data_IF_352242121228
#
_entry.id   IF_352242121228
#
_cell.length_a   1.000
_cell.length_b   1.000
_cell.length_c   1.000
_cell.angle_alpha   90.00
_cell.angle_beta   90.00
_cell.angle_gamma   90.00
#
_symmetry.space_group_name_H-M   'P 1'
#
loop_
_entity.id
_entity.type
_entity.pdbx_description
1 polymer ?
#
# COMPACT_ATOMS: atom_id res chain seq x y z
N UNK A 1 12.00 -0.51 7.10
CA UNK A 1 11.74 0.61 6.22
C UNK A 1 10.36 1.37 6.41
N UNK A 2 10.09 2.16 6.31
CA UNK A 2 8.50 2.90 6.24
C UNK A 2 8.54 4.18 5.28
N UNK A 3 7.44 4.81 4.82
CA UNK A 3 6.74 5.72 4.05
C UNK A 3 5.87 6.48 5.19
N UNK A 4 6.33 7.58 5.14
CA UNK A 4 5.31 8.21 6.14
C UNK A 4 5.65 9.40 5.53
N UNK A 5 4.20 10.37 5.88
CA UNK A 5 4.11 11.56 5.30
C UNK A 5 2.99 12.23 6.36
N UNK A 6 2.82 13.90 6.12
CA UNK A 6 1.75 14.19 7.22
C UNK A 6 1.25 15.43 5.91
N UNK A 7 -0.11 15.80 5.75
CA UNK A 7 -1.11 16.72 5.06
C UNK A 7 -2.52 16.40 5.20
N UNK A 8 -3.05 17.22 4.51
CA UNK A 8 -4.20 17.42 4.22
C UNK A 8 -5.08 17.20 2.87
N UNK A 9 -6.23 15.97 2.33
CA UNK A 9 -6.56 17.18 1.31
C UNK A 9 -7.15 18.27 1.01
N UNK A 10 -7.48 18.81 0.00
CA UNK A 10 -7.92 19.84 -0.51
C UNK A 10 -9.57 20.23 -1.26
N UNK A 11 -9.66 18.79 -1.28
CA UNK A 11 -11.55 18.51 -1.98
C UNK A 11 -12.21 18.37 -0.50
N UNK A 12 -13.76 19.23 -0.61
CA UNK A 12 -14.61 19.08 0.71
C UNK A 12 -15.50 17.83 1.06
N UNK A 13 -16.00 17.02 -0.52
CA UNK A 13 -16.71 16.29 -0.71
C UNK A 13 -16.07 14.80 -0.92
N UNK A 14 -14.79 14.33 -0.12
CA UNK A 14 -13.90 13.37 -0.27
C UNK A 14 -14.22 12.33 1.12
N UNK A 15 -14.72 11.09 0.70
CA UNK A 15 -14.33 10.01 1.95
C UNK A 15 -13.67 9.29 1.91
N UNK A 16 -13.27 8.31 2.69
CA UNK A 16 -12.12 7.85 3.03
C UNK A 16 -12.13 6.65 2.18
N UNK A 17 -13.27 5.84 1.23
CA UNK A 17 -13.17 5.29 -0.18
C UNK A 17 -12.73 5.68 -1.38
N UNK A 18 -12.75 7.20 -1.20
CA UNK A 18 -12.60 7.57 -3.07
C UNK A 18 -11.01 8.04 -2.55
N UNK A 19 -9.93 7.84 -1.55
CA UNK A 19 -8.81 7.27 -1.52
C UNK A 19 -7.69 6.69 -1.49
N UNK A 20 -6.84 6.33 -2.47
CA UNK A 20 -6.16 5.07 -2.72
C UNK A 20 -4.64 5.32 -2.42
N UNK A 21 -4.11 3.98 -1.87
CA UNK A 21 -2.86 4.50 -1.59
C UNK A 21 -2.05 2.86 -2.62
N UNK A 22 -1.03 2.83 -2.93
CA UNK A 22 -0.28 1.64 -3.37
C UNK A 22 0.49 1.87 -4.40
N UNK A 23 1.09 1.09 -5.64
CA UNK A 23 1.85 1.15 -6.31
C UNK A 23 1.49 1.37 -8.00
N UNK A 24 2.21 1.88 -8.60
CA UNK A 24 1.35 2.14 -9.87
C UNK A 24 3.00 1.90 -10.85
N UNK A 25 2.30 1.82 -12.09
CA UNK A 25 4.04 1.62 -12.99
C UNK A 25 3.36 2.21 -13.92
N UNK A 26 4.44 2.92 -14.81
CA UNK A 26 4.09 3.33 -15.52
C UNK A 26 4.05 3.31 -17.10
N UNK A 27 4.96 1.96 -17.44
CA UNK A 27 4.61 0.60 -18.49
C UNK A 27 4.20 -0.29 -18.16
N UNK A 28 3.85 -1.53 -18.97
CA UNK A 28 3.21 -3.16 -18.60
C UNK A 28 4.54 -3.49 -18.01
N UNK A 29 4.37 -3.88 -17.01
CA UNK A 29 5.20 -5.21 -16.55
C UNK A 29 5.02 -6.79 -16.46
N UNK A 30 3.78 -7.20 -17.39
CA UNK A 30 3.22 -8.36 -17.58
C UNK A 30 4.52 -9.43 -18.10
N UNK A 31 5.54 -8.64 -18.69
CA UNK A 31 6.40 -9.62 -19.05
C UNK A 31 7.58 -10.17 -18.32
N UNK A 32 7.84 -9.35 -17.32
CA UNK A 32 8.49 -9.25 -16.15
C UNK A 32 8.10 -9.58 -14.95
N UNK A 33 6.81 -10.31 -15.04
CA UNK A 33 6.52 -11.14 -13.97
C UNK A 33 6.49 -12.03 -13.66
N UNK A 34 7.32 -12.68 -11.98
CA UNK A 34 7.53 -13.87 -11.30
C UNK A 34 6.71 -14.86 -11.88
N UNK A 35 7.50 -16.10 -12.09
CA UNK A 35 6.36 -17.26 -12.01
C UNK A 35 5.97 -17.40 -10.45
N UNK A 36 4.90 -17.58 -10.07
CA UNK A 36 4.16 -17.87 -9.39
C UNK A 36 3.26 -16.28 -8.88
N UNK A 37 3.67 -15.01 -9.19
CA UNK A 37 2.58 -14.23 -9.29
C UNK A 37 1.37 -14.43 -9.23
N UNK A 38 1.14 -15.22 -9.47
CA UNK A 38 -0.69 -15.82 -9.92
C UNK A 38 -1.53 -16.53 -8.11
N UNK A 39 -0.06 -16.56 -7.82
CA UNK A 39 -0.44 -17.49 -6.78
C UNK A 39 -0.11 -16.40 -5.63
N UNK A 40 0.93 -15.77 -5.81
CA UNK A 40 0.92 -14.04 -4.60
C UNK A 40 -0.48 -13.45 -4.69
N UNK A 41 -1.13 -13.16 -6.20
CA UNK A 41 -2.10 -12.50 -6.11
C UNK A 41 -3.42 -12.75 -5.32
N UNK A 42 -3.49 -14.52 -4.74
CA UNK A 42 -4.70 -15.09 -4.30
C UNK A 42 -4.13 -14.95 -2.84
N UNK A 43 -3.17 -14.44 -2.36
CA UNK A 43 -2.99 -14.19 -0.97
C UNK A 43 -3.41 -12.65 -0.51
N UNK A 44 -2.79 -11.64 -1.98
CA UNK A 44 -3.05 -10.43 -1.34
C UNK A 44 -4.28 -9.84 -0.60
N UNK A 45 -5.08 -10.54 -0.62
CA UNK A 45 -6.65 -10.26 0.15
C UNK A 45 -6.36 -10.78 1.61
N UNK A 46 -5.62 -11.79 1.84
CA UNK A 46 -5.46 -11.94 3.04
C UNK A 46 -4.72 -11.28 3.55
N UNK A 47 -3.17 -10.57 2.82
CA UNK A 47 -2.87 -9.49 3.61
C UNK A 47 -3.81 -8.07 3.86
N UNK A 48 -4.30 -7.62 2.78
CA UNK A 48 -4.82 -6.81 2.49
C UNK A 48 -6.29 -6.89 1.65
N UNK A 49 -7.35 -7.02 2.60
CA UNK A 49 -8.58 -7.38 1.90
C UNK A 49 -9.41 -6.31 1.16
N UNK A 50 -8.46 -5.28 1.30
CA UNK A 50 -9.02 -4.24 0.18
C UNK A 50 -8.49 -3.66 -0.69
N UNK A 51 -7.19 -4.46 -0.89
CA UNK A 51 -6.31 -4.63 -2.34
C UNK A 51 -6.91 -4.77 -3.58
N UNK A 52 -6.99 -3.84 -4.12
CA UNK A 52 -7.70 -4.36 -5.49
C UNK A 52 -6.36 -3.68 -6.26
N UNK A 53 -6.26 -4.80 -7.72
CA UNK A 53 -4.88 -4.43 -8.52
C UNK A 53 -5.42 -4.83 -10.01
N UNK A 54 -4.78 -4.59 -11.10
CA UNK A 54 -4.71 -4.91 -12.36
C UNK A 54 -3.22 -4.85 -12.90
N UNK A 55 -2.17 -6.22 -12.60
CA UNK A 55 -1.03 -5.88 -12.58
C UNK A 55 -0.71 -6.18 -14.34
N UNK A 56 -1.51 -6.73 -15.12
CA UNK A 56 -1.15 -7.03 -16.35
C UNK A 56 -1.83 -5.40 -17.51
N UNK A 57 -2.36 -4.68 -16.60
CA UNK A 57 -2.87 -3.71 -17.68
C UNK A 57 -1.47 -3.01 -18.04
N UNK A 58 -1.64 -2.15 -19.38
CA UNK A 58 -0.94 -1.39 -19.99
C UNK A 58 0.40 -0.39 -18.70
N UNK A 59 -0.62 0.24 -17.77
CA UNK A 59 -0.46 0.74 -16.70
C UNK A 59 -0.72 0.36 -15.44
N UNK A 60 0.20 -0.77 -15.08
CA UNK A 60 -0.11 -1.50 -13.84
C UNK A 60 -0.56 -0.80 -12.70
N UNK A 61 -1.17 -1.60 -11.89
CA UNK A 61 -1.23 -1.11 -10.55
C UNK A 61 -1.62 -2.10 -9.23
N UNK A 62 -1.25 -1.58 -8.12
CA UNK A 62 -2.27 -2.51 -6.95
C UNK A 62 -2.30 -1.46 -6.02
N UNK A 63 -3.28 -0.99 -5.50
CA UNK A 63 -3.93 -0.01 -4.33
C UNK A 63 -5.24 -0.29 -3.47
N UNK A 64 -5.33 0.07 -2.69
CA UNK A 64 -6.18 0.00 -1.04
C UNK A 64 -6.31 1.23 -1.06
N UNK A 65 -7.63 1.39 0.19
CA UNK A 65 -7.88 2.25 0.44
C UNK A 65 -6.87 2.91 1.61
N UNK A 66 -6.58 4.49 1.39
CA UNK A 66 -5.76 4.81 2.31
C UNK A 66 -5.62 4.51 3.52
N UNK A 67 -6.85 4.95 3.95
CA UNK A 67 -7.41 4.43 5.70
C UNK A 67 -7.70 2.91 6.22
N UNK A 68 -7.17 2.00 5.25
CA UNK A 68 -7.30 0.61 5.35
C UNK A 68 -5.80 -0.23 4.96
N UNK A 69 -4.88 0.45 4.46
CA UNK A 69 -3.92 0.08 4.37
C UNK A 69 -2.52 0.22 5.02
N UNK A 70 -2.88 1.78 5.28
CA UNK A 70 -1.39 2.58 6.41
C UNK A 70 -1.60 1.45 8.13
N UNK A 71 -0.10 1.19 8.25
CA UNK A 71 0.05 0.68 9.55
C UNK A 71 -0.64 1.11 10.48
N UNK A 72 -0.73 2.35 10.43
CA UNK A 72 -0.21 3.65 11.71
C UNK A 72 -0.78 5.31 11.02
N UNK A 73 -2.20 5.21 11.54
CA UNK A 73 -2.69 6.98 11.32
C UNK A 73 -3.30 7.68 12.65
N UNK A 74 -1.96 9.11 12.46
CA UNK A 74 -2.99 10.34 13.20
C UNK A 74 -3.81 11.44 12.95
N UNK A 75 -4.93 11.49 13.12
CA UNK A 75 -6.05 12.14 12.51
C UNK A 75 -5.73 13.53 13.50
N UNK A 76 -5.80 14.85 13.08
CA UNK A 76 -5.97 15.66 14.09
C UNK A 76 -6.81 17.16 13.03
N UNK A 77 -8.00 17.88 13.85
CA UNK A 77 -8.85 18.60 13.31
C UNK A 77 -7.67 20.13 13.63
N UNK A 78 -7.58 20.17 12.25
CA UNK A 78 -6.59 21.53 12.07
C UNK A 78 -7.91 23.01 11.28
N UNK A 79 -7.23 24.28 11.21
CA UNK A 79 -7.96 25.35 11.01
C UNK A 79 -7.61 25.26 9.71
N UNK A 80 -7.97 25.21 8.26
CA UNK A 80 -8.23 24.87 7.28
C UNK A 80 -7.62 25.98 6.04
N UNK A 81 -7.11 27.24 6.91
CA UNK A 81 -6.46 27.84 6.64
C UNK A 81 -5.00 28.10 7.16
N UNK A 82 -4.43 27.00 7.66
CA UNK A 82 -3.71 27.06 9.03
C UNK A 82 -2.48 26.42 7.81
N UNK A 83 -0.91 26.84 7.69
CA UNK A 83 -0.15 26.25 7.65
C UNK A 83 0.18 24.82 7.48
N UNK A 84 0.86 23.48 6.55
CA UNK A 84 0.86 22.30 7.29
C UNK A 84 2.23 22.52 7.50
N UNK A 85 2.01 21.93 9.03
CA UNK A 85 3.76 22.12 9.49
C UNK A 85 4.80 21.06 9.13
N UNK A 86 6.26 21.84 9.09
CA UNK A 86 6.96 20.69 8.86
C UNK A 86 6.68 19.11 9.38
N UNK A 87 7.14 18.57 8.63
CA UNK A 87 6.80 16.92 9.10
C UNK A 87 8.89 16.71 9.18
N UNK A 88 8.58 15.92 10.17
CA UNK A 88 9.75 15.08 10.78
C UNK A 88 9.34 13.80 10.93
N UNK A 89 9.54 12.48 10.31
CA UNK A 89 9.29 11.08 10.23
C UNK A 89 9.61 11.01 11.72
N UNK A 90 8.85 9.93 11.99
CA UNK A 90 9.03 9.44 13.95
C UNK A 90 7.37 8.45 14.08
N UNK A 91 7.52 7.90 15.18
CA UNK A 91 6.37 7.00 15.57
C UNK A 91 4.87 8.15 15.74
N UNK A 92 4.28 7.56 15.26
CA UNK A 92 2.92 7.90 14.76
C UNK A 92 2.10 7.16 15.79
N UNK A 93 1.26 7.95 16.87
CA UNK A 93 0.00 7.13 17.69
C UNK A 93 -1.33 7.08 16.41
N UNK A 94 -1.62 6.33 16.73
CA UNK A 94 -2.76 5.44 16.08
C UNK A 94 -3.86 6.15 16.67
N UNK A 95 -4.66 7.21 16.06
CA UNK A 95 -5.46 7.49 16.16
C UNK A 95 -6.62 8.71 15.41
N UNK A 96 -7.52 7.66 14.66
CA UNK A 96 -7.92 8.85 14.25
C UNK A 96 -9.90 8.92 14.87
N UNK A 97 -9.81 8.92 15.48
CA UNK A 97 -11.36 9.35 16.61
C UNK A 97 -12.27 10.24 16.13
N UNK A 98 -11.47 11.25 15.76
CA UNK A 98 -12.09 12.74 15.16
C UNK A 98 -12.55 12.63 13.68
N UNK A 99 -12.17 11.78 12.88
CA UNK A 99 -13.09 11.13 11.96
C UNK A 99 -14.51 10.07 11.62
N UNK A 100 -14.75 10.07 13.08
CA UNK A 100 -16.09 9.51 13.16
C UNK A 100 -16.89 10.31 13.98
N UNK A 101 -18.41 10.41 12.96
CA UNK A 101 -19.55 11.27 13.51
C UNK A 101 -19.91 10.49 15.05
N UNK A 102 -19.36 8.74 15.10
CA UNK A 102 -20.04 8.06 15.70
C UNK A 102 -19.26 7.81 17.35
N UNK A 103 -19.28 8.00 18.31
CA UNK A 103 -18.95 8.11 19.60
C UNK A 103 -17.97 6.59 19.57
N UNK A 104 -18.83 5.55 19.32
CA UNK A 104 -18.51 3.85 19.51
C UNK A 104 -17.26 3.42 18.75
N UNK A 105 -17.51 3.54 17.57
CA UNK A 105 -16.51 3.84 16.71
C UNK A 105 -15.50 4.50 16.79
N UNK A 106 -15.52 5.91 17.27
CA UNK A 106 -14.22 6.22 17.65
C UNK A 106 -13.23 5.89 18.89
N UNK A 107 -13.99 5.52 19.88
CA UNK A 107 -13.39 4.37 20.91
C UNK A 107 -13.33 3.34 20.57
N UNK A 108 -14.02 2.20 20.25
CA UNK A 108 -13.54 1.13 19.62
C UNK A 108 -12.61 0.88 18.64
N UNK A 109 -11.67 2.10 18.05
CA UNK A 109 -10.97 1.95 16.88
C UNK A 109 -9.58 2.68 17.66
N UNK A 110 -9.92 3.47 18.62
CA UNK A 110 -8.87 4.33 19.13
C UNK A 110 -7.51 3.45 19.54
N UNK A 111 -6.07 3.76 19.06
CA UNK A 111 -4.81 2.95 19.41
C UNK A 111 -4.94 1.76 18.65
N UNK A 112 -5.91 1.35 18.00
CA UNK A 112 -6.18 -0.07 17.20
C UNK A 112 -5.83 -0.44 15.99
N UNK A 113 -4.73 -0.49 15.73
CA UNK A 113 -4.61 -0.23 14.28
C UNK A 113 -5.04 -1.09 13.01
N UNK A 114 -4.82 -2.50 13.95
CA UNK A 114 -5.17 -3.60 12.93
C UNK A 114 -7.29 -4.02 13.36
N UNK A 115 -7.90 -3.38 14.32
CA UNK A 115 -8.98 -2.97 14.33
C UNK A 115 -9.34 -1.99 13.24
N UNK A 116 -8.80 -1.18 13.06
CA UNK A 116 -9.08 0.02 11.91
C UNK A 116 -9.07 -0.62 10.28
N UNK A 117 -7.68 -1.09 10.24
CA UNK A 117 -7.55 -1.77 8.94
C UNK A 117 -8.67 -2.61 8.59
N UNK A 118 -9.63 -3.42 9.55
CA UNK A 118 -10.31 -4.80 9.44
C UNK A 118 -11.73 -3.94 9.26
N UNK A 119 -11.71 -3.27 9.96
CA UNK A 119 -13.07 -1.97 9.62
C UNK A 119 -13.29 -1.28 8.69
N UNK A 120 -11.71 -0.79 8.18
CA UNK A 120 -11.72 0.26 6.91
C UNK A 120 -11.96 -0.73 5.95
N UNK A 121 -12.03 -2.05 5.93
CA UNK A 121 -11.96 -2.97 4.78
C UNK A 121 -13.17 -3.07 4.11
N UNK A 122 -14.02 -2.79 4.73
CA UNK A 122 -15.45 -2.52 4.04
C UNK A 122 -15.86 -1.03 3.69
N UNK A 123 -16.19 -0.89 2.50
CA UNK A 123 -16.68 -0.38 1.35
C UNK A 123 -17.48 0.89 2.01
N UNK A 124 -18.29 0.12 2.58
CA UNK A 124 -19.92 1.12 3.11
C UNK A 124 -19.06 1.68 4.81
N UNK A 125 -18.42 1.02 5.44
CA UNK A 125 -17.85 1.88 6.65
C UNK A 125 -16.77 3.24 6.01
N UNK A 126 -16.30 3.06 5.21
CA UNK A 126 -14.97 3.40 4.49
C UNK A 126 -16.20 4.77 3.87
N UNK A 127 -16.86 4.78 3.31
CA UNK A 127 -18.33 5.82 2.82
C UNK A 127 -18.72 6.77 3.73
N UNK A 128 -18.69 6.47 5.22
CA UNK A 128 -19.27 6.87 6.42
C UNK A 128 -17.95 8.14 6.90
N UNK A 129 -16.63 8.18 6.63
CA UNK A 129 -15.71 8.68 7.25
C UNK A 129 -15.91 9.85 6.26
N UNK A 130 -15.47 10.69 6.31
CA UNK A 130 -15.33 12.26 5.76
C UNK A 130 -14.32 12.57 5.98
N UNK A 131 -13.31 13.16 4.99
CA UNK A 131 -11.93 13.73 4.70
C UNK A 131 -12.44 15.13 4.04
N UNK A 132 -11.63 15.93 4.20
CA UNK A 132 -12.09 17.58 4.21
C UNK A 132 -10.63 18.08 4.76
N UNK A 133 -10.72 19.41 4.40
CA UNK A 133 -9.18 20.31 4.64
C UNK A 133 -8.86 20.51 6.27
N UNK A 134 -9.93 20.28 7.06
CA UNK A 134 -9.82 20.04 8.13
C UNK A 134 -8.77 19.34 8.96
N UNK A 135 -8.69 18.26 8.59
CA UNK A 135 -8.44 16.66 8.88
C UNK A 135 -6.94 16.73 8.46
N UNK A 136 -5.95 17.27 9.00
CA UNK A 136 -4.60 16.53 9.51
C UNK A 136 -4.12 15.25 9.15
N UNK A 137 -3.86 14.47 8.42
CA UNK A 137 -3.32 13.29 8.79
C UNK A 137 -2.04 12.98 8.35
N UNK A 138 -1.12 12.60 9.60
CA UNK A 138 0.24 11.72 9.55
C UNK A 138 -0.14 10.09 9.58
N UNK A 139 0.35 9.88 8.22
CA UNK A 139 0.15 8.34 7.88
C UNK A 139 1.82 7.79 7.96
N UNK A 140 1.63 6.28 8.08
CA UNK A 140 2.88 5.24 8.45
C UNK A 140 2.81 4.49 7.39
N UNK A 141 3.19 3.44 6.59
CA UNK A 141 2.85 2.62 5.62
C UNK A 141 4.48 1.50 6.26
N UNK A 142 4.72 0.90 6.55
CA UNK A 142 5.31 -0.08 7.13
C UNK A 142 5.12 -1.37 6.96
N UNK A 143 4.13 -1.94 6.47
CA UNK A 143 4.00 -3.48 5.97
C UNK A 143 5.10 -3.86 6.15
N UNK A 144 6.41 -3.58 6.12
CA UNK A 144 7.45 -4.46 5.92
C UNK A 144 8.09 -5.22 4.66
N UNK A 145 6.84 -5.12 3.63
CA UNK A 145 6.61 -6.27 2.60
C UNK A 145 7.77 -6.20 1.44
N UNK A 146 8.31 -4.81 1.01
CA UNK A 146 9.30 -4.97 0.50
C UNK A 146 10.68 -4.45 1.56
N UNK A 147 11.46 -5.02 1.15
CA UNK A 147 13.04 -5.32 0.93
C UNK A 147 14.30 -4.65 0.33
N UNK A 148 14.00 -3.37 0.08
CA UNK A 148 14.75 -2.58 -0.85
C UNK A 148 16.14 -2.98 -1.09
N UNK A 149 17.29 -3.14 0.31
CA UNK A 149 18.42 -3.29 -0.07
C UNK A 149 18.65 -4.54 -0.21
N UNK A 150 17.61 -5.41 -0.39
CA UNK A 150 18.08 -6.87 -1.38
C UNK A 150 16.75 -6.84 -2.63
N UNK A 151 16.28 -5.42 -2.81
CA UNK A 151 15.23 -5.68 -3.95
C UNK A 151 14.27 -6.80 -3.73
N UNK A 152 13.68 -7.64 -2.74
CA UNK A 152 12.81 -8.85 -2.43
C UNK A 152 11.86 -8.17 -1.93
N UNK A 153 10.83 -9.35 -2.36
CA UNK A 153 9.14 -9.30 -1.75
C UNK A 153 9.18 -9.95 -0.33
N UNK A 154 8.83 -9.78 0.73
CA UNK A 154 8.42 -10.37 1.76
C UNK A 154 7.20 -10.76 2.45
N UNK A 155 6.51 -12.28 2.12
CA UNK A 155 5.29 -12.01 1.97
C UNK A 155 5.60 -12.50 3.63
N UNK A 156 3.89 -12.86 4.15
CA UNK A 156 3.71 -13.46 5.35
C UNK A 156 4.17 -14.97 5.23
N UNK A 157 4.38 -15.77 6.56
CA UNK A 157 4.68 -17.26 5.88
C UNK A 157 6.41 -17.69 5.21
N UNK A 158 6.94 -16.87 5.94
CA UNK A 158 8.73 -16.92 5.52
C UNK A 158 8.83 -16.82 4.00
N UNK A 159 7.92 -16.89 2.90
CA UNK A 159 8.14 -16.23 1.81
C UNK A 159 9.14 -15.18 1.41
N UNK A 160 10.07 -15.66 0.64
CA UNK A 160 10.56 -14.34 -0.20
C UNK A 160 10.94 -14.83 -1.41
N UNK A 161 10.23 -13.44 -2.45
CA UNK A 161 10.21 -13.45 -3.58
C UNK A 161 11.83 -12.46 -4.40
N UNK A 162 12.90 -13.00 -5.09
CA UNK A 162 13.78 -11.60 -5.51
C UNK A 162 13.20 -10.86 -6.17
N UNK A 163 13.21 -9.49 -6.16
CA UNK A 163 12.97 -8.79 -7.54
C UNK A 163 13.86 -8.07 -8.29
N UNK A 164 15.32 -8.49 -8.43
CA UNK A 164 16.27 -8.52 -8.92
C UNK A 164 16.47 -8.75 -10.55
N UNK A 165 15.67 -10.42 -10.52
CA UNK A 165 15.48 -10.27 -12.05
C UNK A 165 14.62 -10.17 -12.79
N UNK A 166 13.56 -9.60 -11.91
CA UNK A 166 12.31 -9.51 -12.72
C UNK A 166 11.89 -7.58 -12.68
N UNK A 167 13.22 -6.75 -12.59
CA UNK A 167 13.42 -5.74 -12.58
C UNK A 167 13.75 -5.02 -13.95
N UNK A 168 12.35 -4.33 -14.66
CA UNK A 168 12.35 -4.04 -15.55
C UNK A 168 12.81 -2.28 -16.05
N UNK A 169 13.82 -1.82 -14.78
CA UNK A 169 14.25 -0.56 -14.69
C UNK A 169 13.39 0.89 -14.42
N UNK A 170 11.99 0.52 -14.47
CA UNK A 170 11.05 1.70 -13.85
C UNK A 170 11.14 1.83 -12.41
N UNK A 171 11.07 2.93 -12.22
CA UNK A 171 11.16 3.42 -10.76
C UNK A 171 9.95 2.64 -9.70
N UNK A 172 10.33 2.24 -8.62
CA UNK A 172 9.33 2.12 -7.57
C UNK A 172 8.38 3.58 -7.16
N UNK A 173 7.40 3.23 -8.04
CA UNK A 173 6.27 4.20 -7.44
C UNK A 173 5.36 3.85 -6.76
N UNK A 174 5.31 5.02 -5.76
CA UNK A 174 3.77 4.86 -4.59
C UNK A 174 2.88 5.99 -4.92
N UNK A 175 1.52 5.93 -5.36
CA UNK A 175 0.48 6.76 -5.93
C UNK A 175 -0.51 7.21 -4.38
N UNK A 176 -1.13 8.47 -3.99
CA UNK A 176 -2.11 8.48 -3.41
C UNK A 176 -2.99 9.24 -4.84
N UNK A 177 -3.76 8.62 -5.34
CA UNK A 177 -4.88 9.06 -6.23
C UNK A 177 -6.14 9.16 -5.31
N UNK A 178 -6.68 9.61 -6.23
CA UNK A 178 -9.20 9.22 -6.47
C UNK A 178 -8.94 7.69 -7.10
N UNK A 179 -10.25 7.47 -6.71
CA UNK A 179 -10.18 6.29 -6.86
C UNK A 179 -10.79 6.19 -8.26
N UNK A 180 -11.88 7.20 -8.99
CA UNK A 180 -12.66 7.55 -9.97
C UNK A 180 -11.79 7.87 -11.35
N UNK A 181 -10.59 8.18 -10.65
CA UNK A 181 -9.56 8.49 -12.27
C UNK A 181 -8.33 8.30 -11.57
N UNK A 182 -7.32 7.65 -12.10
CA UNK A 182 -6.27 7.21 -12.45
C UNK A 182 -5.03 8.54 -12.98
N UNK A 183 -5.37 9.54 -13.24
CA UNK A 183 -4.85 11.06 -13.27
C UNK A 183 -5.16 11.83 -12.04
N UNK A 184 -6.07 11.61 -11.58
CA UNK A 184 -6.72 12.44 -10.10
C UNK A 184 -5.52 12.18 -9.37
N UNK A 185 -4.15 12.66 -9.36
CA UNK A 185 -3.29 12.71 -8.36
C UNK A 185 -3.15 13.10 -7.20
N UNK A 186 -2.82 12.69 -5.66
CA UNK A 186 -2.68 13.96 -4.59
C UNK A 186 -1.36 14.16 -4.91
N UNK A 187 -0.46 12.92 -4.72
CA UNK A 187 1.00 12.90 -4.61
C UNK A 187 1.70 11.73 -5.24
N UNK A 188 2.71 11.75 -5.08
CA UNK A 188 3.41 10.40 -5.60
C UNK A 188 5.23 10.35 -5.28
N UNK A 189 4.95 9.31 -4.75
CA UNK A 189 6.63 8.74 -4.09
C UNK A 189 6.55 8.13 -4.91
N UNK A 190 8.70 8.07 -5.41
CA UNK A 190 9.21 7.39 -6.19
C UNK A 190 10.86 7.43 -5.68
N UNK A 191 11.25 5.90 -5.39
CA UNK A 191 12.36 5.43 -5.67
C UNK A 191 13.16 5.10 -6.35
N UNK A 192 14.32 5.52 -7.15
CA UNK A 192 15.08 4.83 -7.92
C UNK A 192 16.10 4.43 -7.66
N UNK A 193 16.41 3.35 -7.95
CA UNK A 193 17.62 2.91 -7.86
C UNK A 193 18.99 3.20 -8.77
N UNK A 194 20.08 3.72 -7.80
CA UNK A 194 21.06 4.05 -8.39
C UNK A 194 22.07 2.95 -8.24
N UNK A 195 21.83 2.65 -9.63
CA UNK A 195 23.06 1.31 -9.57
C UNK A 195 23.42 0.29 -10.89
N UNK A 196 23.86 1.02 -11.42
CA UNK A 196 24.09 0.61 -13.07
C UNK A 196 23.57 0.35 -14.36
N UNK A 197 23.43 0.70 -15.11
CA UNK A 197 22.32 0.62 -16.69
C UNK A 197 22.53 -0.95 -16.80
N UNK A 198 22.18 -1.70 -15.87
CA UNK A 198 22.10 -3.62 -15.69
C UNK A 198 21.14 -3.78 -17.39
N UNK A 199 21.58 -3.97 -18.07
CA UNK A 199 20.88 -5.04 -19.57
C UNK A 199 19.66 -5.45 -19.09
N UNK A 200 18.28 -4.87 -19.82
CA UNK A 200 16.95 -5.72 -19.71
C UNK A 200 17.18 -7.45 -19.49
N UNK A 201 16.69 -7.90 -18.57
CA UNK A 201 16.78 -8.88 -18.06
C UNK A 201 16.72 -10.26 -19.25
N UNK A 202 17.70 -10.75 -19.63
CA UNK A 202 17.42 -11.69 -20.79
C UNK A 202 16.44 -12.90 -20.34
N UNK A 203 15.43 -13.29 -21.00
CA UNK A 203 14.46 -14.32 -20.05
C UNK A 203 15.05 -15.92 -20.54
N UNK A 204 15.78 -15.81 -21.54
CA UNK A 204 16.31 -17.52 -21.67
C UNK A 204 17.59 -17.99 -20.56
N UNK A 205 17.94 -16.90 -19.34
CA UNK A 205 18.81 -17.42 -18.69
C UNK A 205 18.06 -17.20 -17.75
N UNK A 206 17.12 -16.86 -16.96
CA UNK A 206 16.33 -17.07 -15.75
C UNK A 206 15.63 -18.41 -15.36
N UNK A 207 15.63 -19.58 -16.33
CA UNK A 207 15.40 -20.60 -16.06
C UNK A 207 16.25 -21.63 -15.87
N UNK A 208 17.22 -21.21 -14.96
CA UNK A 208 17.87 -22.09 -14.07
C UNK A 208 18.37 -21.18 -12.92
N UNK A 209 17.91 -22.13 -11.39
CA UNK A 209 17.86 -22.62 -10.31
C UNK A 209 17.57 -21.46 -9.23
N UNK A 210 16.60 -21.09 -9.05
CA UNK A 210 15.90 -20.89 -8.03
C UNK A 210 14.68 -21.45 -8.05
N UNK A 211 14.43 -22.26 -6.57
CA UNK A 211 13.54 -22.49 -5.95
C UNK A 211 12.21 -22.03 -5.90
N UNK A 212 11.79 -21.40 -6.21
CA UNK A 212 10.83 -20.35 -5.93
C UNK A 212 9.62 -21.18 -5.41
N UNK A 213 8.73 -20.79 -4.64
CA UNK A 213 8.30 -21.52 -3.59
C UNK A 213 6.88 -21.45 -4.64
N UNK A 214 6.60 -23.11 -4.60
CA UNK A 214 5.57 -23.44 -5.20
C UNK A 214 3.49 -22.84 -4.60
N UNK A 215 3.39 -23.10 -5.51
CA UNK A 215 1.45 -22.60 -5.27
C UNK A 215 1.09 -22.96 -3.84
N UNK A 216 1.80 -24.37 -3.68
CA UNK A 216 1.32 -25.49 -2.22
C UNK A 216 2.16 -24.63 -1.08
N UNK A 217 3.06 -24.31 -1.71
CA UNK A 217 3.84 -23.68 -0.30
C UNK A 217 3.76 -22.33 -0.28
N UNK A 218 3.04 -21.69 -0.98
CA UNK A 218 2.75 -20.21 -1.32
C UNK A 218 1.25 -20.50 -0.03
N UNK A 219 0.53 -21.30 -0.33
CA UNK A 219 -0.90 -21.56 0.64
C UNK A 219 -0.53 -22.38 1.88
N UNK A 220 0.39 -23.02 2.05
CA UNK A 220 0.51 -23.80 3.05
C UNK A 220 1.43 -22.62 4.34
N UNK A 221 2.02 -21.60 3.73
CA UNK A 221 2.86 -20.79 4.65
C UNK A 221 2.04 -20.09 5.23
N UNK A 222 0.87 -19.59 4.17
CA UNK A 222 -0.37 -18.72 5.10
C UNK A 222 -1.16 -19.35 5.55
N UNK A 223 -1.34 -20.46 5.58
CA UNK A 223 -2.35 -21.26 6.48
C UNK A 223 -1.46 -21.33 8.07
N UNK A 224 -0.34 -21.60 8.10
CA UNK A 224 0.23 -21.37 9.33
C UNK A 224 0.65 -20.09 9.82
N UNK A 225 -0.04 -18.75 9.35
CA UNK A 225 0.20 -17.28 10.11
C UNK A 225 -1.46 -17.50 11.19
N UNK A 226 -2.27 -18.62 10.57
CA UNK A 226 -3.61 -18.63 11.95
C UNK A 226 -4.47 -17.27 11.58
N UNK A 227 -4.52 -17.17 9.91
CA UNK A 227 -5.43 -15.82 9.59
C UNK A 227 -6.97 -16.45 9.30
N UNK A 228 -7.44 -16.51 10.00
CA UNK A 228 -8.93 -17.11 9.90
C UNK A 228 -9.85 -16.24 9.28
#
# INVERSE_FOLDING_TARGET
>A
MSISFCGRFTEESLNADDVLWGNQWEQPIRDYLPYGTAAALKIAPLIDPALTHDIYADRPWALSPLLATMQHIQAEETDPSATIPDYTPGPVNEDISILFENEANATKLHGKPDQRRKWMANAEHRKLVKLNKKHLLTCDFSNGFIDFANLSLKLPGGLKFSLEKYWDGQPVTFVCRKRESIDHVYFVITFELEGDKRSQPNHEEVEKKEEQPTSDEVVEAVDELGID
#
